data_IF_760409934864
#
_entry.id   IF_760409934864
#
_cell.length_a   1.000
_cell.length_b   1.000
_cell.length_c   1.000
_cell.angle_alpha   90.00
_cell.angle_beta   90.00
_cell.angle_gamma   90.00
#
_symmetry.space_group_name_H-M   'P 1'
#
loop_
_entity.id
_entity.type
_entity.pdbx_description
1 polymer ?
#
# COMPACT_ATOMS: atom_id res chain seq x y z
N UNK A 1 5.12 -5.51 -5.68
CA UNK A 1 5.55 -5.86 -4.65
C UNK A 1 5.11 -5.92 -3.52
N UNK A 2 4.61 -6.44 -2.50
CA UNK A 2 4.21 -5.99 -1.21
C UNK A 2 4.69 -6.22 -0.35
N UNK A 3 5.44 -5.32 0.54
CA UNK A 3 6.33 -5.44 1.61
C UNK A 3 5.10 -4.92 3.14
N UNK A 4 5.12 -6.15 3.89
CA UNK A 4 4.40 -6.03 5.23
C UNK A 4 5.73 -6.38 6.79
N UNK A 5 5.09 -5.89 7.94
CA UNK A 5 6.10 -4.66 8.50
C UNK A 5 5.95 -5.83 9.70
N UNK A 6 4.65 -6.75 10.12
CA UNK A 6 5.14 -8.11 10.79
C UNK A 6 5.20 -9.34 10.59
N UNK A 7 6.37 -10.06 11.17
CA UNK A 7 6.35 -11.47 11.40
C UNK A 7 5.63 -12.69 11.32
N UNK A 8 4.35 -12.24 11.13
CA UNK A 8 3.38 -13.25 11.70
C UNK A 8 1.95 -12.92 10.53
N UNK A 9 1.71 -11.84 9.93
CA UNK A 9 0.25 -11.22 9.25
C UNK A 9 0.44 -11.75 7.80
N UNK A 10 1.09 -11.84 7.42
CA UNK A 10 0.75 -12.33 5.90
C UNK A 10 0.66 -13.73 5.61
N UNK A 11 0.97 -14.84 6.61
CA UNK A 11 0.74 -16.33 6.96
C UNK A 11 -0.72 -16.24 7.24
N UNK A 12 -1.13 -15.55 8.21
CA UNK A 12 -2.67 -15.88 9.10
C UNK A 12 -3.49 -15.51 7.90
N UNK A 13 -3.55 -14.33 7.26
CA UNK A 13 -4.24 -14.26 6.66
C UNK A 13 -4.24 -14.10 5.01
N UNK A 14 -3.33 -14.85 4.34
CA UNK A 14 -3.11 -15.30 3.07
C UNK A 14 -4.40 -15.73 2.64
N UNK A 15 -5.03 -16.30 2.73
CA UNK A 15 -6.58 -16.75 2.19
C UNK A 15 -7.45 -15.94 1.88
N UNK A 16 -7.33 -14.61 2.74
CA UNK A 16 -8.06 -13.62 2.44
C UNK A 16 -7.19 -12.47 1.53
N UNK A 17 -6.17 -12.70 1.77
CA UNK A 17 -5.27 -11.95 0.65
C UNK A 17 -5.45 -12.44 -0.77
N UNK A 18 -6.16 -13.80 -0.64
CA UNK A 18 -6.00 -14.22 -1.98
C UNK A 18 -7.30 -14.06 -2.68
N UNK A 19 -8.50 -14.09 -2.09
CA UNK A 19 -9.49 -13.76 -2.27
C UNK A 19 -9.89 -12.43 -2.70
N UNK A 20 -9.19 -11.41 -2.02
CA UNK A 20 -8.98 -10.26 -3.26
C UNK A 20 -8.10 -9.78 -3.48
N UNK A 21 -6.91 -10.45 -3.90
CA UNK A 21 -6.29 -10.15 -5.15
C UNK A 21 -6.92 -11.34 -6.76
N UNK A 22 -7.88 -12.11 -6.41
CA UNK A 22 -8.30 -12.91 -7.26
C UNK A 22 -9.53 -11.71 -7.65
N UNK A 23 -10.43 -10.84 -6.87
CA UNK A 23 -11.14 -9.71 -7.72
C UNK A 23 -10.23 -8.61 -8.32
N UNK A 24 -9.00 -8.66 -8.01
CA UNK A 24 -8.11 -7.63 -9.12
C UNK A 24 -8.23 -8.29 -10.49
N UNK A 25 -7.64 -9.80 -10.29
CA UNK A 25 -7.79 -10.44 -11.89
C UNK A 25 -7.43 -12.39 -11.31
N UNK A 26 -7.43 -12.72 -12.17
CA UNK A 26 -6.39 -14.20 -12.04
C UNK A 26 -5.03 -14.54 -11.42
N UNK A 27 -4.93 -14.68 -10.16
CA UNK A 27 -4.19 -15.57 -9.47
C UNK A 27 -3.05 -16.37 -10.01
N UNK A 28 -1.94 -16.46 -10.76
CA UNK A 28 -0.98 -16.89 -11.43
C UNK A 28 -0.17 -17.71 -10.71
N UNK A 29 0.60 -17.30 -9.52
CA UNK A 29 1.78 -18.11 -9.10
C UNK A 29 1.72 -16.82 -8.02
N UNK A 30 1.68 -17.34 -6.83
CA UNK A 30 1.92 -16.84 -5.01
C UNK A 30 3.20 -17.80 -4.63
N UNK A 31 4.47 -16.51 -4.08
CA UNK A 31 5.11 -16.95 -3.62
C UNK A 31 5.65 -15.88 -2.21
N UNK A 32 5.61 -16.50 -0.84
CA UNK A 32 6.13 -15.86 0.34
C UNK A 32 7.28 -15.81 0.36
N UNK A 33 7.83 -14.91 0.92
CA UNK A 33 9.80 -14.76 1.22
C UNK A 33 9.58 -13.94 2.37
N UNK A 34 9.93 -14.78 3.81
CA UNK A 34 10.76 -14.38 4.52
C UNK A 34 12.00 -13.13 4.14
N UNK A 35 12.19 -11.92 4.88
CA UNK A 35 13.46 -10.57 4.78
C UNK A 35 13.60 -10.23 6.20
N UNK A 36 14.45 -11.11 6.77
CA UNK A 36 14.97 -10.50 8.18
C UNK A 36 13.45 -9.98 8.63
N UNK A 37 12.98 -8.88 9.44
CA UNK A 37 11.84 -8.70 9.92
C UNK A 37 10.83 -8.30 9.67
N UNK A 38 10.83 -8.66 7.74
CA UNK A 38 9.67 -8.63 6.93
C UNK A 38 9.24 -9.73 6.08
N UNK A 39 7.98 -9.70 6.14
CA UNK A 39 7.28 -10.57 4.99
C UNK A 39 6.98 -9.66 3.51
N UNK A 40 7.20 -10.86 2.89
CA UNK A 40 7.32 -10.39 1.07
C UNK A 40 6.23 -11.66 0.48
N UNK A 41 4.94 -10.87 0.30
CA UNK A 41 4.17 -11.42 -0.81
C UNK A 41 4.67 -11.59 -1.89
N UNK A 42 5.06 -12.37 -3.05
CA UNK A 42 5.48 -11.51 -4.35
C UNK A 42 3.73 -12.62 -5.29
N UNK A 43 3.28 -11.91 -5.87
CA UNK A 43 2.17 -12.48 -6.75
C UNK A 43 2.07 -12.16 -8.46
N UNK A 44 2.16 -12.69 -9.21
CA UNK A 44 2.00 -12.98 -10.90
C UNK A 44 0.34 -13.01 -10.60
N UNK A 45 -0.14 -11.90 -11.28
CA UNK A 45 -1.89 -11.60 -11.45
C UNK A 45 -1.78 -11.62 -12.68
N UNK A 46 -2.67 -12.25 -13.55
CA UNK A 46 -3.40 -11.73 -14.49
C UNK A 46 -4.55 -10.51 -14.44
N UNK A 47 -4.33 -9.53 -14.46
CA UNK A 47 -5.30 -8.03 -14.20
C UNK A 47 -6.46 -8.02 -15.15
N UNK A 48 -7.61 -8.08 -14.62
CA UNK A 48 -8.81 -7.89 -15.55
C UNK A 48 -8.76 -6.18 -15.47
N UNK A 49 -9.32 -5.78 -17.19
CA UNK A 49 -9.11 -4.55 -17.64
C UNK A 49 -9.38 -3.34 -16.48
N UNK A 50 -10.63 -3.57 -15.80
CA UNK A 50 -11.05 -2.87 -14.96
C UNK A 50 -9.63 -2.04 -13.68
N UNK A 51 -9.54 -3.42 -13.01
CA UNK A 51 -8.45 -3.36 -12.20
C UNK A 51 -7.35 -2.46 -12.69
N UNK A 52 -6.57 -2.81 -14.27
CA UNK A 52 -5.65 -2.13 -14.41
C UNK A 52 -5.70 -0.93 -14.81
N UNK A 53 -6.83 -0.36 -15.03
CA UNK A 53 -7.21 0.68 -15.32
C UNK A 53 -7.32 1.55 -14.06
N UNK A 54 -7.66 0.92 -12.90
CA UNK A 54 -7.27 1.69 -11.77
C UNK A 54 -5.90 2.16 -10.78
N UNK A 55 -5.22 0.71 -11.23
CA UNK A 55 -3.87 0.99 -11.19
C UNK A 55 -2.94 1.66 -11.87
N UNK A 56 -3.47 1.72 -12.90
CA UNK A 56 -3.05 3.02 -13.99
C UNK A 56 -3.15 4.56 -13.35
N UNK A 57 -4.42 4.63 -12.77
CA UNK A 57 -4.76 6.24 -11.98
C UNK A 57 -4.47 6.38 -10.75
N UNK A 58 -4.11 5.68 -9.54
CA UNK A 58 -3.48 6.10 -8.37
C UNK A 58 -2.02 5.47 -8.05
N UNK A 59 -1.60 5.47 -7.23
CA UNK A 59 -0.39 5.00 -6.69
C UNK A 59 -0.99 3.96 -5.53
N UNK A 60 -2.02 4.35 -5.22
CA UNK A 60 -2.91 3.57 -4.04
C UNK A 60 -4.15 2.12 -4.28
N UNK A 61 -4.21 1.46 -3.83
CA UNK A 61 -5.23 0.23 -4.39
C UNK A 61 -5.88 -0.15 -2.90
N UNK A 62 -6.76 -0.74 -3.07
CA UNK A 62 -7.70 -1.49 -2.11
C UNK A 62 -7.28 -2.56 -2.00
N UNK A 63 -6.60 -3.26 -0.62
CA UNK A 63 -6.99 -4.92 -0.87
C UNK A 63 -7.54 -5.17 0.32
N UNK A 64 -8.82 -5.59 0.08
CA UNK A 64 -9.68 -6.11 1.61
C UNK A 64 -9.35 -5.08 2.61
N UNK A 65 -9.40 -3.50 2.31
CA UNK A 65 -9.54 -2.42 3.55
C UNK A 65 -8.12 -2.02 3.63
N UNK A 66 -7.32 -2.22 3.03
CA UNK A 66 -5.95 -1.88 3.63
C UNK A 66 -5.33 -1.44 2.74
N UNK A 67 -5.50 0.20 2.40
CA UNK A 67 -4.62 0.71 1.54
C UNK A 67 -3.19 0.23 1.21
N UNK A 68 -3.36 -0.42 -0.07
CA UNK A 68 -1.22 -0.95 -0.63
C UNK A 68 -1.17 -0.07 -1.61
N UNK A 69 0.03 -0.10 -1.90
CA UNK A 69 1.12 1.08 -2.67
C UNK A 69 1.38 -0.20 -3.73
N UNK A 70 1.17 0.30 -5.01
CA UNK A 70 2.05 -0.52 -6.34
C UNK A 70 2.57 0.27 -6.75
N UNK A 71 3.14 -0.47 -7.95
CA UNK A 71 3.71 0.29 -9.03
C UNK A 71 4.04 -0.76 -10.00
N UNK A 72 4.12 -0.33 -11.30
CA UNK A 72 4.65 -0.64 -12.39
C UNK A 72 5.56 -1.41 -12.26
N UNK A 73 5.22 -2.70 -12.87
CA UNK A 73 6.60 -3.59 -13.06
C UNK A 73 7.89 -3.28 -14.05
N UNK A 74 7.46 -2.67 -15.21
CA UNK A 74 8.00 -1.87 -16.45
C UNK A 74 8.51 -0.70 -15.25
N UNK A 75 8.64 -0.35 -14.53
CA UNK A 75 9.63 0.54 -13.87
C UNK A 75 10.77 -0.11 -13.22
N UNK A 76 12.05 0.61 -13.43
CA UNK A 76 12.90 0.75 -12.51
C UNK A 76 12.93 0.85 -11.62
N UNK A 77 14.02 0.54 -10.70
CA UNK A 77 14.31 0.86 -9.29
C UNK A 77 13.91 2.67 -9.16
N UNK A 78 15.23 3.11 -9.97
CA UNK A 78 15.16 4.51 -9.92
C UNK A 78 14.24 5.49 -10.38
N UNK A 79 13.31 4.91 -10.88
CA UNK A 79 11.89 5.49 -11.46
C UNK A 79 11.26 5.63 -9.95
N UNK A 80 10.93 4.29 -9.39
CA UNK A 80 10.42 3.84 -8.00
C UNK A 80 11.13 4.97 -6.93
N UNK A 81 11.90 4.57 -6.44
CA UNK A 81 12.65 6.33 -6.10
C UNK A 81 12.69 7.43 -6.16
N UNK A 82 12.47 7.28 -7.13
CA UNK A 82 11.77 9.33 -7.87
C UNK A 82 10.61 9.37 -7.19
N UNK A 83 9.62 8.37 -7.54
CA UNK A 83 8.18 8.69 -6.74
C UNK A 83 8.27 8.82 -5.44
N UNK A 84 9.10 8.51 -4.63
CA UNK A 84 9.38 8.61 -3.25
C UNK A 84 10.24 9.65 -2.76
N UNK A 85 10.84 10.91 -3.83
CA UNK A 85 11.41 11.69 -3.83
C UNK A 85 10.15 12.99 -2.68
N UNK A 86 9.14 13.07 -3.80
CA UNK A 86 7.90 14.30 -3.29
C UNK A 86 6.83 13.69 -2.07
N UNK A 87 7.65 13.73 -1.08
CA UNK A 87 6.89 13.55 0.21
C UNK A 87 6.94 14.97 1.37
N UNK A 88 5.33 14.69 1.71
CA UNK A 88 5.33 15.71 2.51
C UNK A 88 5.23 14.77 4.31
N UNK A 89 5.77 15.22 5.30
CA UNK A 89 5.52 14.71 6.80
C UNK A 89 5.10 15.17 7.30
N UNK A 90 3.84 14.83 8.09
CA UNK A 90 3.05 15.55 9.00
C UNK A 90 3.80 14.57 10.56
N UNK A 91 4.53 15.32 11.84
CA UNK A 91 4.78 14.84 12.64
C UNK A 91 3.77 15.00 13.90
N UNK A 92 4.08 13.93 14.78
CA UNK A 92 3.45 13.49 16.21
C UNK A 92 2.17 13.85 15.65
N UNK A 93 1.18 12.98 14.79
CA UNK A 93 0.27 12.65 14.44
C UNK A 93 -0.70 11.95 16.10
N UNK A 94 -2.02 12.73 15.66
CA UNK A 94 -2.78 12.26 17.44
C UNK A 94 -3.07 10.81 17.12
N UNK A 95 -3.27 9.88 18.05
CA UNK A 95 -3.71 8.69 18.34
C UNK A 95 -4.76 8.48 17.45
N UNK A 96 -5.56 8.98 17.13
CA UNK A 96 -7.04 9.05 16.23
C UNK A 96 -6.95 9.08 15.10
N UNK A 97 -5.85 9.45 14.23
CA UNK A 97 -5.46 9.94 12.76
C UNK A 97 -4.94 8.19 12.58
N UNK A 98 -5.61 7.14 12.78
CA UNK A 98 -5.48 5.77 12.47
C UNK A 98 -5.60 5.12 10.67
N UNK A 99 -5.07 4.33 9.78
CA UNK A 99 -5.45 4.30 9.11
C UNK A 99 -6.60 3.69 8.53
N UNK A 100 -7.37 3.29 9.66
CA UNK A 100 -9.10 3.13 9.58
C UNK A 100 -10.00 4.33 9.24
N UNK A 101 -9.71 5.60 10.39
CA UNK A 101 -9.81 7.05 9.17
C UNK A 101 -9.35 7.63 8.14
N UNK A 102 -8.00 7.74 7.55
CA UNK A 102 -7.60 7.82 6.01
C UNK A 102 -7.40 7.13 4.97
N UNK A 103 -8.72 5.75 5.79
CA UNK A 103 -8.78 5.03 4.38
C UNK A 103 -10.00 4.25 4.99
N UNK A 104 -10.81 5.01 4.30
CA UNK A 104 -12.83 4.54 5.04
C UNK A 104 -13.66 4.12 3.57
N UNK A 105 -13.97 3.08 3.82
CA UNK A 105 -15.32 2.73 2.32
C UNK A 105 -14.08 2.60 1.31
N UNK A 106 -12.87 1.85 1.83
CA UNK A 106 -12.10 1.74 0.34
C UNK A 106 -11.52 2.65 -0.53
N UNK A 107 -11.68 3.97 0.09
CA UNK A 107 -10.91 5.51 -0.35
C UNK A 107 -9.82 5.93 0.74
N UNK A 108 -8.98 6.69 -0.05
CA UNK A 108 -8.67 7.67 1.15
C UNK A 108 -9.89 8.86 1.83
N UNK A 109 -9.44 9.38 2.96
CA UNK A 109 -10.21 10.45 3.19
C UNK A 109 -10.12 11.71 2.43
N UNK A 110 -11.35 12.91 3.27
CA UNK A 110 -11.19 13.73 2.58
C UNK A 110 -10.44 14.71 2.60
N UNK A 111 -9.31 15.12 3.59
CA UNK A 111 -8.15 15.41 3.68
C UNK A 111 -7.09 15.07 2.88
N UNK A 112 -6.75 13.80 2.43
CA UNK A 112 -5.89 13.44 1.57
C UNK A 112 -6.48 13.43 0.15
N UNK A 113 -7.35 13.52 -0.14
CA UNK A 113 -8.18 13.99 -1.47
C UNK A 113 -7.76 15.11 -1.78
N UNK A 114 -8.26 16.15 -1.00
CA UNK A 114 -7.98 17.70 -0.77
C UNK A 114 -6.67 17.88 -1.41
N UNK A 115 -5.57 17.42 -0.52
CA UNK A 115 -4.12 17.47 -0.61
C UNK A 115 -3.10 16.99 -1.89
N UNK A 116 -4.38 16.63 -2.43
CA UNK A 116 -3.69 15.56 -3.86
C UNK A 116 -2.82 14.68 -3.76
N UNK A 117 -2.73 13.89 -2.21
CA UNK A 117 -2.18 12.86 -2.45
C UNK A 117 -2.15 11.97 -2.67
N UNK A 118 -0.67 10.78 -3.58
CA UNK A 118 -0.77 10.10 -4.91
C UNK A 118 -0.86 8.54 -3.89
N UNK A 119 0.18 8.46 -2.69
CA UNK A 119 -0.58 7.51 -1.40
C UNK A 119 0.23 8.29 -0.28
N UNK A 120 0.21 7.53 0.79
CA UNK A 120 0.59 7.59 2.06
C UNK A 120 1.05 6.28 3.03
N UNK A 121 1.45 6.65 4.19
CA UNK A 121 1.58 5.58 4.89
C UNK A 121 1.95 6.50 6.66
N UNK A 122 1.27 5.50 7.60
CA UNK A 122 1.85 6.30 8.78
C UNK A 122 2.68 5.42 9.60
N UNK A 123 4.13 6.06 10.13
CA UNK A 123 5.30 5.35 10.60
C UNK A 123 4.90 5.80 11.99
N UNK A 124 5.36 4.57 12.66
CA UNK A 124 4.76 4.79 14.31
C UNK A 124 6.77 3.82 14.73
N UNK A 125 6.96 5.19 15.50
CA UNK A 125 8.31 4.81 16.06
C UNK A 125 8.43 4.01 17.20
N UNK A 126 9.75 3.49 17.90
CA UNK A 126 10.21 2.41 19.00
C UNK A 126 9.49 3.39 20.36
N UNK A 127 9.98 4.79 20.14
CA UNK A 127 9.28 5.40 21.20
C UNK A 127 7.83 5.76 21.59
N UNK A 128 6.98 5.09 20.39
CA UNK A 128 5.48 6.12 20.33
C UNK A 128 4.92 6.76 19.78
N UNK A 129 6.27 7.81 19.37
CA UNK A 129 6.37 8.86 18.65
C UNK A 129 5.52 7.73 16.61
N UNK A 130 4.53 8.99 16.27
CA UNK A 130 3.52 8.58 15.13
C UNK A 130 4.01 9.84 14.14
N UNK A 131 4.39 9.51 12.89
CA UNK A 131 4.09 10.49 11.80
C UNK A 131 3.30 10.23 10.58
N UNK A 132 2.77 10.56 9.58
CA UNK A 132 2.11 10.43 8.76
C UNK A 132 2.81 10.94 7.06
N UNK A 133 3.42 10.17 6.33
CA UNK A 133 3.88 10.63 5.15
C UNK A 133 3.17 10.13 4.22
N UNK A 134 3.25 11.34 3.14
CA UNK A 134 1.89 11.27 2.20
C UNK A 134 3.26 11.73 1.01
N UNK A 135 3.02 11.13 -0.38
CA UNK A 135 3.44 11.09 -1.22
C UNK A 135 2.54 11.91 -2.32
N UNK A 136 3.52 12.21 -3.61
CA UNK A 136 3.07 13.04 -4.33
C UNK A 136 3.53 12.68 -5.88
N UNK A 137 2.84 12.72 -6.81
CA UNK A 137 3.32 12.76 -8.89
C UNK A 137 3.51 14.49 -8.18
N UNK A 138 4.90 13.60 -9.09
CA UNK A 138 5.48 15.17 -9.75
C UNK A 138 5.22 15.27 -11.06
#
# INVERSE_FOLDING_TARGET
MFLYDKFNFVIAFLSKIIAELNLWGNTIKLLVKCQHKYQTLRVKTALSSFAFFQFKKYWTSDLGGIPVRWFPASWTLRERKQCEKFQAVIHDISEYMTMAILWMDRKPCEFLMKCGASSFKIIQTSKGRRKLVAYFEN
#
